data_IF_036232050277
#
_entry.id   IF_036232050277
#
_cell.length_a   1.000
_cell.length_b   1.000
_cell.length_c   1.000
_cell.angle_alpha   90.00
_cell.angle_beta   90.00
_cell.angle_gamma   90.00
#
_symmetry.space_group_name_H-M   'P 1'
#
loop_
_entity.id
_entity.type
_entity.pdbx_description
1 polymer ?
#
# COMPACT_ATOMS: atom_id res chain seq x y z
N UNK A 1 7.37 22.96 19.41
CA UNK A 1 8.41 22.12 19.13
C UNK A 1 7.85 20.97 18.14
N UNK A 2 7.29 20.09 18.84
CA UNK A 2 6.90 18.30 18.14
C UNK A 2 6.62 18.68 16.19
N UNK A 3 5.58 20.03 16.23
CA UNK A 3 4.96 19.97 14.67
C UNK A 3 6.24 20.84 13.75
N UNK A 4 7.19 21.85 14.50
CA UNK A 4 8.34 22.25 13.64
C UNK A 4 9.01 20.92 13.48
N UNK A 5 9.33 19.81 13.93
CA UNK A 5 10.31 18.59 13.78
C UNK A 5 9.82 18.16 13.09
N UNK A 6 7.92 17.93 13.08
CA UNK A 6 7.65 17.16 11.78
C UNK A 6 7.07 17.18 10.62
N UNK A 7 7.62 18.87 10.47
CA UNK A 7 7.50 19.31 9.16
C UNK A 7 8.90 19.81 8.54
N UNK A 8 10.09 19.72 9.45
CA UNK A 8 11.01 19.63 8.70
C UNK A 8 11.41 18.77 7.78
N UNK A 9 10.89 17.27 9.05
CA UNK A 9 11.31 15.96 8.59
C UNK A 9 10.32 14.74 7.37
N UNK A 10 8.98 15.72 7.34
CA UNK A 10 8.31 15.91 5.62
C UNK A 10 9.02 16.68 5.06
N UNK A 11 9.87 17.91 4.74
CA UNK A 11 10.26 18.24 3.85
C UNK A 11 11.95 17.86 3.65
N UNK A 12 12.49 17.12 4.97
CA UNK A 12 13.44 16.41 4.68
C UNK A 12 13.25 14.93 3.31
N UNK A 13 12.45 14.54 3.50
CA UNK A 13 11.77 13.03 2.65
C UNK A 13 11.15 13.84 1.63
N UNK A 14 10.20 14.81 1.46
CA UNK A 14 10.42 15.27 0.44
C UNK A 14 11.21 15.70 -0.65
N UNK A 15 12.18 16.06 0.10
CA UNK A 15 13.30 16.86 -1.01
C UNK A 15 14.62 15.70 -1.38
N UNK A 16 14.37 14.33 -0.25
CA UNK A 16 14.83 13.35 -0.39
C UNK A 16 14.59 12.47 -1.70
N UNK A 17 13.44 12.35 -1.90
CA UNK A 17 12.31 11.89 -2.68
C UNK A 17 12.31 12.77 -4.03
N UNK A 18 12.47 13.76 -3.93
CA UNK A 18 12.16 14.74 -5.26
C UNK A 18 14.00 14.47 -6.12
N UNK A 19 14.77 14.94 -4.98
CA UNK A 19 16.54 14.19 -5.37
C UNK A 19 15.81 12.95 -6.39
N UNK A 20 15.85 12.00 -5.31
CA UNK A 20 15.37 11.04 -5.81
C UNK A 20 15.05 10.72 -7.23
N UNK A 21 13.80 11.26 -7.88
CA UNK A 21 12.78 11.31 -9.10
C UNK A 21 14.03 11.78 -10.48
N UNK A 22 14.41 12.70 -9.92
CA UNK A 22 15.54 14.17 -10.72
C UNK A 22 16.61 14.05 -10.85
N UNK A 23 17.44 13.01 -10.00
CA UNK A 23 18.70 13.10 -10.37
C UNK A 23 18.86 12.06 -11.22
N UNK A 24 19.15 11.87 -12.30
CA UNK A 24 19.77 11.12 -13.81
C UNK A 24 20.69 10.34 -13.59
N UNK A 25 21.73 10.77 -11.80
CA UNK A 25 22.89 9.92 -11.50
C UNK A 25 23.04 8.74 -11.38
N UNK A 26 21.32 8.22 -11.33
CA UNK A 26 21.05 6.57 -10.99
C UNK A 26 20.35 5.74 -12.62
N UNK A 27 21.35 6.54 -13.75
CA UNK A 27 20.40 6.04 -15.03
C UNK A 27 20.97 4.87 -15.40
N UNK A 28 22.00 4.02 -14.67
CA UNK A 28 22.60 2.58 -14.87
C UNK A 28 21.75 1.84 -14.43
N UNK A 29 20.14 2.12 -13.18
CA UNK A 29 19.54 1.47 -12.64
C UNK A 29 18.57 1.55 -13.57
N UNK A 30 17.73 0.13 -13.72
CA UNK A 30 16.62 -0.17 -14.66
C UNK A 30 15.21 0.48 -14.31
N UNK A 31 15.25 1.22 -13.31
CA UNK A 31 13.98 1.83 -12.75
C UNK A 31 13.03 3.12 -13.84
N UNK A 32 12.23 2.61 -14.71
CA UNK A 32 11.39 3.26 -15.21
C UNK A 32 10.75 4.34 -14.15
N UNK A 33 10.80 5.59 -14.09
CA UNK A 33 9.55 6.86 -13.28
C UNK A 33 8.04 6.22 -13.37
N UNK A 34 7.92 6.07 -14.73
CA UNK A 34 6.88 5.60 -14.87
C UNK A 34 6.11 4.85 -15.00
N UNK A 35 7.29 3.31 -14.60
CA UNK A 35 6.81 1.61 -14.35
C UNK A 35 6.18 2.33 -12.75
N UNK A 36 7.02 2.88 -11.93
CA UNK A 36 6.69 3.00 -10.90
C UNK A 36 5.68 4.00 -10.40
N UNK A 37 5.28 4.84 -11.11
CA UNK A 37 3.85 5.81 -10.39
C UNK A 37 2.82 5.23 -11.22
N UNK A 38 2.88 4.01 -12.28
CA UNK A 38 1.72 3.28 -12.50
C UNK A 38 1.80 2.52 -11.58
N UNK A 39 2.50 1.31 -10.78
CA UNK A 39 2.29 0.42 -9.22
C UNK A 39 1.98 1.32 -8.46
N UNK A 40 2.05 2.82 -7.79
CA UNK A 40 1.85 3.68 -6.75
C UNK A 40 0.35 3.46 -7.61
N UNK A 41 -0.22 4.12 -8.15
CA UNK A 41 -1.24 4.78 -8.66
C UNK A 41 -2.81 3.41 -8.62
N UNK A 42 -1.73 2.51 -8.87
CA UNK A 42 -2.48 0.72 -9.14
C UNK A 42 -3.12 0.67 -7.47
N UNK A 43 -1.74 0.60 -6.66
CA UNK A 43 -1.50 0.43 -5.44
C UNK A 43 -2.63 1.19 -4.70
N UNK A 44 -2.97 2.22 -4.92
CA UNK A 44 -3.93 3.11 -4.42
C UNK A 44 -5.61 3.06 -4.99
N UNK A 45 -5.69 2.68 -6.16
CA UNK A 45 -6.55 2.18 -6.45
C UNK A 45 -6.99 1.01 -5.45
N UNK A 46 -6.06 -0.10 -5.63
CA UNK A 46 -6.49 -0.95 -4.77
C UNK A 46 -6.96 -0.81 -3.18
N UNK A 47 -6.04 -0.54 -2.64
CA UNK A 47 -6.38 0.26 -1.21
C UNK A 47 -8.05 0.64 -1.31
N UNK A 48 -8.30 2.44 -1.92
CA UNK A 48 -9.18 2.40 -1.67
C UNK A 48 -10.52 1.93 -2.18
N UNK A 49 -10.41 0.74 -3.32
CA UNK A 49 -11.24 -0.45 -4.01
C UNK A 49 -11.77 -1.07 -2.66
N UNK A 50 -10.73 -1.84 -1.99
CA UNK A 50 -10.76 -2.45 -0.98
C UNK A 50 -11.16 -1.56 0.87
N UNK A 51 -10.99 -0.85 0.62
CA UNK A 51 -11.63 0.49 1.87
C UNK A 51 -13.16 0.36 1.13
N UNK A 52 -13.71 0.60 0.21
CA UNK A 52 -14.97 0.83 -0.35
C UNK A 52 -15.82 -1.07 0.08
N UNK A 53 -15.19 -2.09 -0.67
CA UNK A 53 -15.43 -2.85 -0.04
C UNK A 53 -15.51 -3.31 1.27
N UNK A 54 -14.83 -2.87 2.50
CA UNK A 54 -14.56 -3.13 3.58
C UNK A 54 -16.15 -2.22 4.49
N UNK A 55 -16.38 -1.15 3.44
CA UNK A 55 -17.03 0.07 4.13
C UNK A 55 -18.41 -0.47 3.78
N UNK A 56 -19.03 -1.45 2.80
CA UNK A 56 -19.91 -1.95 2.37
C UNK A 56 -20.40 -2.89 2.89
N UNK A 57 -19.28 -3.93 3.71
CA UNK A 57 -19.34 -4.89 4.51
C UNK A 57 -19.80 -4.91 6.06
N UNK A 58 -19.02 -3.50 6.58
CA UNK A 58 -19.60 -2.79 7.89
C UNK A 58 -21.12 -2.22 7.90
N UNK A 59 -21.55 -2.36 6.66
CA UNK A 59 -23.03 -1.55 7.14
C UNK A 59 -24.12 -3.01 7.49
N UNK A 60 -23.70 -4.43 7.13
CA UNK A 60 -24.47 -5.08 7.72
C UNK A 60 -24.12 -5.78 8.71
N UNK A 61 -22.62 -6.59 8.68
CA UNK A 61 -22.11 -7.02 10.28
C UNK A 61 -20.83 -6.38 10.48
N UNK A 62 -20.37 -6.36 11.77
CA UNK A 62 -19.38 -6.19 12.81
C UNK A 62 -18.33 -7.08 11.81
N UNK A 63 -17.60 -5.79 10.94
CA UNK A 63 -16.28 -6.64 10.15
C UNK A 63 -15.19 -6.58 11.01
N UNK A 64 -14.73 -5.93 11.95
CA UNK A 64 -13.52 -5.37 13.05
C UNK A 64 -13.28 -5.64 14.22
N UNK A 65 -12.65 -5.94 14.69
CA UNK A 65 -12.52 -5.85 16.38
C UNK A 65 -11.29 -5.51 16.92
N UNK A 66 -11.05 -5.23 18.02
CA UNK A 66 -9.82 -4.23 18.29
C UNK A 66 -8.96 -5.82 18.93
N UNK A 67 -9.88 -6.83 19.57
CA UNK A 67 -9.08 -7.99 20.46
C UNK A 67 -10.56 -9.01 20.42
N UNK A 68 -9.65 -9.91 19.92
CA UNK A 68 -10.54 -11.24 19.83
C UNK A 68 -11.48 -11.57 21.36
N UNK A 69 -10.97 -11.43 22.79
CA UNK A 69 -11.23 -11.71 24.07
C UNK A 69 -12.51 -10.90 24.48
N UNK A 70 -12.47 -10.04 23.73
CA UNK A 70 -13.65 -8.83 24.19
C UNK A 70 -14.89 -8.24 23.04
N UNK A 71 -14.62 -9.02 22.04
CA UNK A 71 -14.53 -8.78 20.58
C UNK A 71 -15.25 -7.04 20.73
N UNK A 72 -14.56 -6.15 20.78
CA UNK A 72 -14.73 -4.92 20.81
C UNK A 72 -14.69 -3.98 19.55
N UNK A 73 -15.88 -3.89 18.80
CA UNK A 73 -16.24 -3.31 17.70
C UNK A 73 -14.95 -2.47 17.17
N UNK A 74 -14.46 -2.43 16.27
CA UNK A 74 -13.85 -1.13 15.58
C UNK A 74 -14.96 0.23 15.01
N UNK A 75 -14.74 1.02 15.26
CA UNK A 75 -15.87 2.60 14.42
C UNK A 75 -15.68 2.13 12.81
N UNK A 76 -16.36 2.14 12.50
CA UNK A 76 -16.58 2.35 10.94
C UNK A 76 -16.46 3.25 10.35
N UNK A 77 -15.37 4.18 10.63
CA UNK A 77 -15.01 5.49 10.21
C UNK A 77 -14.64 5.18 8.78
N UNK A 78 -14.34 5.89 7.88
CA UNK A 78 -13.68 6.03 6.37
C UNK A 78 -12.16 5.80 6.81
N UNK A 79 -11.56 6.32 7.63
CA UNK A 79 -10.57 6.82 8.25
C UNK A 79 -9.70 5.11 8.83
N UNK A 80 -10.65 4.73 9.58
CA UNK A 80 -10.25 3.33 9.94
C UNK A 80 -10.39 2.33 9.35
N UNK A 81 -11.45 1.98 8.57
CA UNK A 81 -11.38 0.79 6.99
C UNK A 81 -9.82 1.47 6.38
N UNK A 82 -9.73 2.53 5.70
CA UNK A 82 -8.63 2.99 4.69
C UNK A 82 -7.37 2.59 5.79
N UNK A 83 -7.42 2.91 6.97
CA UNK A 83 -5.80 2.03 7.78
C UNK A 83 -5.93 0.80 7.57
N UNK A 84 -7.27 0.08 7.96
CA UNK A 84 -7.15 -1.25 8.05
C UNK A 84 -7.01 -1.98 6.61
N UNK A 85 -7.12 -1.26 5.84
CA UNK A 85 -7.05 -1.92 4.27
C UNK A 85 -5.63 -1.62 4.31
N UNK A 86 -4.86 -0.28 4.22
CA UNK A 86 -3.39 -0.02 3.89
C UNK A 86 -2.62 -1.01 4.88
N UNK A 87 -3.18 -1.40 6.15
CA UNK A 87 -2.32 -1.91 7.12
C UNK A 87 -2.17 -3.69 6.52
N UNK A 88 -3.26 -4.16 5.45
CA UNK A 88 -3.46 -5.64 5.26
C UNK A 88 -2.58 -5.02 4.02
N UNK A 89 -2.73 -4.32 2.83
CA UNK A 89 -1.99 -4.51 1.75
C UNK A 89 -0.62 -4.26 1.71
N UNK A 90 -0.01 -3.68 1.91
CA UNK A 90 1.20 -3.49 2.60
C UNK A 90 2.10 -4.31 3.87
N UNK A 91 1.15 -5.50 3.86
CA UNK A 91 1.47 -6.21 4.73
C UNK A 91 1.89 -5.72 5.92
N UNK A 92 1.65 -4.79 6.11
CA UNK A 92 2.27 -4.50 7.73
C UNK A 92 1.59 -5.21 8.98
N UNK A 93 0.80 -5.38 9.06
CA UNK A 93 0.15 -5.76 9.70
C UNK A 93 -0.33 -6.34 11.58
N UNK A 94 -0.47 -4.47 11.91
CA UNK A 94 0.07 -4.11 13.59
C UNK A 94 -1.09 -5.30 14.41
N UNK A 95 -1.80 -6.07 13.95
CA UNK A 95 -2.92 -6.71 14.83
C UNK A 95 -3.53 -5.81 15.95
N UNK A 96 -3.82 -4.59 15.46
CA UNK A 96 -4.61 -3.70 16.27
C UNK A 96 -5.96 -3.29 15.85
N UNK A 97 -6.12 -4.03 14.39
CA UNK A 97 -7.54 -4.44 13.95
C UNK A 97 -7.57 -5.51 13.54
N UNK A 98 -8.53 -6.47 13.95
CA UNK A 98 -8.63 -8.05 13.44
C UNK A 98 -10.16 -8.11 12.41
N UNK A 99 -9.83 -8.61 11.41
CA UNK A 99 -11.04 -8.82 10.19
C UNK A 99 -11.93 -10.07 10.81
N UNK A 100 -13.26 -9.99 11.22
CA UNK A 100 -14.25 -11.28 11.22
C UNK A 100 -14.77 -11.56 9.85
N UNK A 101 -15.93 -12.33 10.26
CA UNK A 101 -16.55 -12.54 9.15
C UNK A 101 -16.04 -12.86 7.29
N UNK A 102 -17.04 -12.25 6.22
CA UNK A 102 -16.48 -12.36 4.91
C UNK A 102 -15.00 -10.85 5.24
N UNK A 103 -14.79 -10.10 5.77
CA UNK A 103 -13.33 -9.21 5.74
C UNK A 103 -12.53 -10.09 6.16
N UNK A 104 -12.32 -11.87 6.21
CA UNK A 104 -11.00 -12.62 6.31
C UNK A 104 -10.84 -12.96 4.90
N UNK A 105 -12.08 -13.08 3.97
CA UNK A 105 -11.51 -13.64 3.13
C UNK A 105 -11.25 -12.52 2.03
N UNK A 106 -11.58 -11.16 1.77
CA UNK A 106 -10.97 -9.65 1.10
C UNK A 106 -9.82 -9.16 1.82
N UNK A 107 -9.27 -9.78 3.07
CA UNK A 107 -8.25 -9.20 3.22
C UNK A 107 -6.98 -10.28 3.47
N UNK A 108 -7.69 -11.44 3.28
CA UNK A 108 -6.39 -12.17 2.37
C UNK A 108 -5.96 -12.09 0.62
N UNK A 109 -7.45 -11.76 0.07
CA UNK A 109 -7.16 -11.38 -1.54
C UNK A 109 -6.17 -10.28 -1.47
N UNK A 110 -6.25 -8.94 -0.69
CA UNK A 110 -5.77 -7.95 -0.39
C UNK A 110 -4.52 -8.29 -0.41
N UNK A 111 -4.05 -8.71 0.95
CA UNK A 111 -2.69 -9.08 1.36
C UNK A 111 -1.56 -9.63 -0.29
N UNK A 112 -2.76 -10.91 -0.81
CA UNK A 112 -1.69 -11.36 -2.17
C UNK A 112 -1.65 -10.44 -3.28
N UNK A 113 -2.91 -9.19 -3.53
CA UNK A 113 -2.44 -8.26 -4.61
C UNK A 113 -1.33 -7.37 -3.86
N UNK A 114 -1.71 -7.37 -2.91
CA UNK A 114 0.15 -6.33 -2.00
C UNK A 114 1.46 -7.00 -2.34
N UNK A 115 1.12 -8.02 -2.37
CA UNK A 115 2.64 -8.32 -2.47
C UNK A 115 3.06 -9.05 -4.01
N UNK A 116 1.78 -9.67 -4.66
CA UNK A 116 2.12 -9.87 -6.44
C UNK A 116 2.35 -8.93 -7.35
N UNK A 117 1.45 -7.57 -6.95
CA UNK A 117 1.75 -6.60 -7.75
C UNK A 117 2.42 -6.00 -7.90
N UNK A 118 3.89 -5.35 -6.76
CA UNK A 118 4.80 -4.68 -6.91
C UNK A 118 6.14 -6.16 -7.46
N UNK A 119 5.83 -7.43 -7.18
CA UNK A 119 6.21 -8.53 -7.62
C UNK A 119 6.11 -8.78 -9.39
N UNK A 120 5.72 -8.81 -10.11
CA UNK A 120 5.29 -8.65 -10.97
C UNK A 120 5.54 -6.99 -12.08
N UNK A 121 5.45 -6.31 -11.19
CA UNK A 121 5.90 -4.75 -11.62
C UNK A 121 7.72 -4.99 -11.99
N UNK A 122 8.03 -5.50 -10.79
CA UNK A 122 9.71 -6.03 -10.92
C UNK A 122 10.08 -6.88 -12.00
N UNK A 123 9.21 -7.86 -11.76
CA UNK A 123 9.57 -8.97 -12.71
C UNK A 123 10.00 -8.27 -14.53
N UNK A 124 8.59 -7.23 -14.36
CA UNK A 124 8.39 -6.44 -15.79
C UNK A 124 9.78 -5.70 -16.23
N UNK A 125 10.09 -4.61 -15.44
CA UNK A 125 11.12 -4.01 -15.43
C UNK A 125 12.52 -4.72 -15.21
N UNK A 126 13.06 -5.54 -14.59
CA UNK A 126 13.58 -6.83 -15.17
C UNK A 126 13.98 -7.30 -16.59
N UNK A 127 12.74 -7.53 -17.33
CA UNK A 127 12.60 -8.03 -18.73
C UNK A 127 13.01 -6.98 -19.58
N UNK A 128 12.32 -5.98 -19.25
CA UNK A 128 12.98 -5.16 -20.10
C UNK A 128 14.95 -4.37 -20.48
N UNK A 129 15.21 -5.05 -19.21
CA UNK A 129 16.48 -4.82 -19.37
C UNK A 129 17.35 -5.93 -19.49
N UNK A 130 17.13 -7.19 -19.73
CA UNK A 130 17.54 -7.88 -20.76
C UNK A 130 16.99 -7.89 -22.13
N UNK A 131 16.24 -7.41 -22.77
CA UNK A 131 16.08 -7.21 -24.18
C UNK A 131 16.51 -6.36 -24.57
N UNK A 132 17.15 -4.66 -23.65
CA UNK A 132 18.26 -4.01 -24.57
C UNK A 132 19.77 -3.97 -24.53
N UNK A 133 20.18 -5.27 -23.87
CA UNK A 133 21.25 -6.10 -23.84
C UNK A 133 21.45 -7.07 -24.88
N UNK A 134 20.38 -7.30 -25.45
CA UNK A 134 20.81 -8.66 -26.49
C UNK A 134 20.78 -7.80 -28.16
N UNK A 135 20.38 -6.57 -28.13
CA UNK A 135 20.82 -5.86 -29.39
C UNK A 135 21.57 -4.62 -29.49
N UNK A 136 22.61 -4.72 -28.74
CA UNK A 136 23.96 -4.44 -28.86
C UNK A 136 24.86 -5.50 -28.73
#
# INVERSE_FOLDING_TARGET
MAQFLIGAAILFILVNLYYFFTNKTYRKSYFSTALFLKLFLVLTGVLFGFTLIYYALSTQEVILVKTLTGMEPVDHSFWNLLYFSGVTLFSVGYGDMLPLGAARFFSLLESILGILLPAAYFMKALDQSNQGKKEE
#
